data_IF_811694421068
#
_entry.id   IF_811694421068
#
_cell.length_a   1.000
_cell.length_b   1.000
_cell.length_c   1.000
_cell.angle_alpha   90.00
_cell.angle_beta   90.00
_cell.angle_gamma   90.00
#
_symmetry.space_group_name_H-M   'P 1'
#
loop_
_entity.id
_entity.type
_entity.pdbx_description
1 polymer ?
#
# COMPACT_ATOMS: atom_id res chain seq x y z
N UNK A 1 -9.43 23.44 20.27
CA UNK A 1 -7.99 23.36 20.89
C UNK A 1 -7.66 24.17 21.17
N UNK A 2 -7.52 25.02 22.70
CA UNK A 2 -7.60 26.75 22.89
C UNK A 2 -5.97 26.81 23.65
N UNK A 3 -5.15 25.59 23.17
CA UNK A 3 -3.50 26.24 23.65
C UNK A 3 -2.41 25.35 22.21
N UNK A 4 -1.52 25.72 22.40
CA UNK A 4 -0.63 25.62 21.29
C UNK A 4 -0.01 23.78 21.67
N UNK A 5 -0.55 22.64 21.22
CA UNK A 5 -0.55 21.43 21.82
C UNK A 5 1.54 21.04 21.93
N UNK A 6 1.61 20.26 23.00
CA UNK A 6 3.35 20.00 23.06
C UNK A 6 3.43 18.29 22.90
N UNK A 7 4.33 18.08 23.34
CA UNK A 7 4.82 17.14 23.49
C UNK A 7 4.52 15.87 22.15
N UNK A 8 4.11 14.78 22.17
CA UNK A 8 3.43 14.03 21.03
C UNK A 8 1.93 14.22 19.83
N UNK A 9 1.34 14.91 20.94
CA UNK A 9 0.13 15.62 20.45
C UNK A 9 0.47 16.75 19.37
N UNK A 10 1.56 17.24 19.71
CA UNK A 10 2.71 18.67 18.66
C UNK A 10 2.84 17.45 17.89
N UNK A 11 3.41 16.12 17.72
CA UNK A 11 4.58 15.89 17.18
C UNK A 11 3.58 14.76 15.91
N UNK A 12 2.38 14.53 16.30
CA UNK A 12 1.01 13.64 15.50
C UNK A 12 0.82 14.87 14.85
N UNK A 13 0.24 16.26 14.97
CA UNK A 13 -0.02 17.55 14.53
C UNK A 13 0.47 18.33 13.33
N UNK A 14 1.81 17.89 13.48
CA UNK A 14 2.70 18.32 12.77
C UNK A 14 3.43 17.50 11.21
N UNK A 15 3.42 16.19 12.11
CA UNK A 15 3.12 15.72 10.99
C UNK A 15 1.97 14.97 9.72
N UNK A 16 0.37 15.32 10.28
CA UNK A 16 -0.57 15.48 9.48
C UNK A 16 -0.21 16.78 8.79
N UNK A 17 0.19 18.10 9.72
CA UNK A 17 0.32 19.24 8.76
C UNK A 17 1.07 19.01 7.28
N UNK A 18 2.47 18.86 7.87
CA UNK A 18 3.82 18.20 6.61
C UNK A 18 2.94 17.60 5.64
N UNK A 19 2.47 16.28 5.94
CA UNK A 19 1.48 15.17 4.96
C UNK A 19 0.64 16.38 4.17
N UNK A 20 -0.50 16.56 4.35
CA UNK A 20 -1.57 17.39 4.01
C UNK A 20 -0.92 18.50 3.03
N UNK A 21 0.44 19.22 3.64
CA UNK A 21 0.93 20.30 2.64
C UNK A 21 1.39 19.95 1.93
N UNK A 22 2.19 18.63 1.95
CA UNK A 22 3.15 18.07 0.46
C UNK A 22 1.64 17.52 -0.13
N UNK A 23 0.33 16.63 0.28
CA UNK A 23 -0.62 17.14 -0.55
C UNK A 23 -1.32 17.61 -1.77
N UNK A 24 -1.47 19.10 -0.84
CA UNK A 24 -1.70 19.75 -0.95
C UNK A 24 -1.04 20.58 -2.35
N UNK A 25 0.33 20.80 -2.27
CA UNK A 25 1.28 21.45 -2.95
C UNK A 25 1.24 20.77 -4.68
N UNK A 26 1.03 19.32 -3.99
CA UNK A 26 1.19 18.14 -5.42
C UNK A 26 -0.22 18.30 -6.79
N UNK A 27 -1.09 18.04 -5.61
CA UNK A 27 -2.56 17.30 -6.32
C UNK A 27 -3.71 18.89 -5.95
N UNK A 28 -3.85 19.99 -5.25
CA UNK A 28 -4.30 21.16 -4.87
C UNK A 28 -5.54 20.68 -3.91
N UNK A 29 -6.13 21.79 -3.27
CA UNK A 29 -7.00 21.64 -1.86
C UNK A 29 -8.46 20.53 -2.12
N UNK A 30 -8.10 19.36 -1.51
CA UNK A 30 -9.06 18.78 -1.77
C UNK A 30 -10.71 19.27 -1.16
N UNK A 31 -11.71 18.63 -1.55
CA UNK A 31 -13.40 19.09 -1.07
C UNK A 31 -13.22 18.39 0.17
N UNK A 32 -12.67 17.73 0.84
CA UNK A 32 -12.77 16.95 1.96
C UNK A 32 -11.40 16.09 2.31
N UNK A 33 -10.93 15.27 3.68
CA UNK A 33 -10.43 14.32 3.92
C UNK A 33 -11.17 13.24 4.73
N UNK A 34 -10.58 12.19 4.00
CA UNK A 34 -11.49 11.15 4.39
C UNK A 34 -10.35 10.51 5.51
N UNK A 35 -10.68 9.90 6.49
CA UNK A 35 -9.89 9.80 8.05
C UNK A 35 -10.93 7.68 8.10
N UNK A 36 -9.71 6.86 7.89
CA UNK A 36 -9.95 5.88 8.69
C UNK A 36 -10.00 5.32 10.32
N UNK A 37 -10.95 5.17 10.89
CA UNK A 37 -10.99 5.34 12.35
C UNK A 37 -11.45 4.32 13.02
N UNK A 38 -10.72 3.45 13.60
CA UNK A 38 -11.16 1.99 13.87
C UNK A 38 -11.50 2.39 15.78
N UNK A 39 -11.21 3.24 16.32
CA UNK A 39 -11.19 3.35 17.36
C UNK A 39 -10.17 3.07 18.58
N UNK A 40 -9.10 2.66 17.62
CA UNK A 40 -8.00 2.62 18.74
C UNK A 40 -6.79 3.67 18.60
N UNK A 41 -5.63 3.50 19.16
CA UNK A 41 -4.70 4.73 19.51
C UNK A 41 -4.35 5.61 18.28
N UNK A 42 -4.08 4.71 17.53
CA UNK A 42 -3.18 5.45 16.35
C UNK A 42 -4.20 6.18 15.35
N UNK A 43 -5.44 5.31 15.19
CA UNK A 43 -6.73 6.04 14.28
C UNK A 43 -7.15 7.44 15.15
N UNK A 44 -7.33 7.39 16.56
CA UNK A 44 -8.36 8.27 17.45
C UNK A 44 -6.93 9.61 16.86
N UNK A 45 -5.66 9.21 17.37
CA UNK A 45 -4.80 10.55 17.17
C UNK A 45 -4.75 11.23 15.86
N UNK A 46 -4.55 9.88 15.13
CA UNK A 46 -5.04 10.62 13.42
C UNK A 46 -6.06 11.24 13.21
N UNK A 47 -7.30 11.45 13.68
CA UNK A 47 -8.15 11.68 13.77
C UNK A 47 -8.34 13.00 14.05
N UNK A 48 -7.94 13.18 15.95
CA UNK A 48 -8.34 14.25 16.66
C UNK A 48 -6.82 15.08 15.64
N UNK A 49 -5.99 15.04 15.47
CA UNK A 49 -4.89 16.03 14.66
C UNK A 49 -5.16 16.60 13.47
N UNK A 50 -5.84 15.66 12.45
CA UNK A 50 -6.31 16.06 11.00
C UNK A 50 -8.05 16.91 11.41
N UNK A 51 -8.03 16.88 12.21
CA UNK A 51 -9.83 17.53 12.09
C UNK A 51 -9.38 19.27 12.75
N UNK A 52 -8.18 19.20 13.43
CA UNK A 52 -7.41 20.38 14.07
C UNK A 52 -7.03 21.04 13.06
N UNK A 53 -5.83 20.38 12.33
CA UNK A 53 -5.55 20.77 10.89
C UNK A 53 -6.11 21.43 9.99
N UNK A 54 -6.94 20.27 9.84
CA UNK A 54 -7.92 20.66 8.28
C UNK A 54 -8.66 22.05 9.04
N UNK A 55 -9.59 21.91 9.98
CA UNK A 55 -10.26 23.13 10.23
C UNK A 55 -9.94 24.79 10.34
N UNK A 56 -8.09 24.76 10.31
CA UNK A 56 -7.83 25.70 9.91
C UNK A 56 -7.39 25.99 8.34
N UNK A 57 -7.37 25.06 7.83
CA UNK A 57 -7.32 24.85 6.11
C UNK A 57 -8.76 25.22 5.65
N UNK A 58 -9.79 25.83 6.81
CA UNK A 58 -11.32 25.11 6.28
C UNK A 58 -11.94 23.82 5.51
N UNK A 59 -11.06 22.36 5.34
CA UNK A 59 -11.51 21.20 4.46
C UNK A 59 -12.43 20.83 6.04
N UNK A 60 -13.29 20.31 5.46
CA UNK A 60 -14.36 19.29 5.83
C UNK A 60 -13.66 17.82 6.06
N UNK A 61 -13.95 17.30 7.29
CA UNK A 61 -13.40 16.02 7.50
C UNK A 61 -14.02 15.22 7.78
N UNK A 62 -14.37 14.09 7.17
CA UNK A 62 -15.57 12.83 7.03
C UNK A 62 -14.54 11.47 7.65
N UNK A 63 -15.02 11.13 8.99
CA UNK A 63 -14.31 9.61 9.79
C UNK A 63 -15.14 8.74 9.33
N UNK A 64 -14.18 7.51 9.48
CA UNK A 64 -14.86 6.18 8.52
C UNK A 64 -15.12 5.13 9.59
N UNK A 65 -15.68 4.62 10.10
CA UNK A 65 -15.72 3.40 11.27
C UNK A 65 -16.26 2.41 10.15
N UNK A 66 -15.44 1.34 10.11
CA UNK A 66 -15.66 -0.06 9.37
C UNK A 66 -16.15 -1.13 10.95
N UNK A 67 -17.62 -1.52 10.34
CA UNK A 67 -17.98 -2.56 11.25
C UNK A 67 -18.05 -3.87 10.69
N UNK A 68 -17.58 -5.08 10.75
CA UNK A 68 -17.38 -5.85 10.15
C UNK A 68 -17.91 -7.06 10.70
N UNK A 69 -19.16 -6.86 11.42
CA UNK A 69 -20.33 -7.49 12.25
C UNK A 69 -19.80 -9.19 12.76
N UNK A 70 -18.47 -9.02 13.12
CA UNK A 70 -17.37 -10.46 13.55
C UNK A 70 -17.92 -10.97 14.72
N UNK A 71 -18.67 -10.13 15.77
CA UNK A 71 -18.99 -9.97 17.34
C UNK A 71 -19.91 -9.50 17.32
N UNK A 72 -21.08 -10.26 18.32
CA UNK A 72 -22.33 -9.31 19.12
C UNK A 72 -21.62 -7.45 19.82
N UNK A 73 -22.33 -6.36 19.57
CA UNK A 73 -21.61 -5.31 20.05
C UNK A 73 -21.11 -4.60 18.67
N UNK A 74 -20.64 -4.86 18.03
CA UNK A 74 -19.52 -4.24 16.89
C UNK A 74 -20.16 -3.29 16.54
N UNK A 75 -21.61 -3.13 16.20
CA UNK A 75 -22.22 -2.14 15.74
C UNK A 75 -23.06 -0.93 16.63
N UNK A 76 -22.76 -1.10 18.14
CA UNK A 76 -23.01 -0.43 18.87
C UNK A 76 -21.24 0.45 19.32
N UNK A 77 -20.58 -0.71 19.46
CA UNK A 77 -18.98 -0.01 19.36
C UNK A 77 -18.53 0.97 18.30
N UNK A 78 -18.61 0.62 17.21
CA UNK A 78 -19.23 1.24 15.69
C UNK A 78 -19.49 3.05 16.07
N UNK A 79 -20.35 2.80 16.48
CA UNK A 79 -21.51 3.86 16.47
C UNK A 79 -21.05 4.66 17.59
N UNK A 80 -20.49 3.99 18.90
CA UNK A 80 -19.57 5.29 20.32
C UNK A 80 -18.71 5.74 18.70
N UNK A 81 -17.64 5.15 18.42
CA UNK A 81 -16.92 5.78 17.75
C UNK A 81 -16.86 6.90 17.15
N UNK A 82 -17.98 6.91 15.69
CA UNK A 82 -18.44 8.01 15.44
C UNK A 82 -18.57 8.90 15.97
N UNK A 83 -19.69 8.90 17.29
CA UNK A 83 -20.07 9.92 17.76
C UNK A 83 -19.17 10.60 18.57
N UNK A 84 -17.69 9.51 18.84
CA UNK A 84 -16.45 10.17 19.60
C UNK A 84 -16.13 11.48 17.96
N UNK A 85 -16.38 10.67 17.27
CA UNK A 85 -15.42 11.46 16.18
C UNK A 85 -16.32 12.87 15.99
N UNK A 86 -17.99 12.73 15.82
CA UNK A 86 -18.92 14.14 15.98
C UNK A 86 -18.81 15.16 16.61
N UNK A 87 -18.06 14.43 18.11
CA UNK A 87 -18.15 15.37 19.39
C UNK A 87 -16.65 16.00 18.86
N UNK A 88 -15.84 15.37 18.13
CA UNK A 88 -14.27 16.04 17.46
C UNK A 88 -14.86 17.44 16.65
N UNK A 89 -15.73 17.56 15.81
CA UNK A 89 -15.90 18.18 14.57
C UNK A 89 -16.06 17.34 13.36
N UNK A 90 -15.73 16.60 13.43
CA UNK A 90 -15.83 15.70 12.01
C UNK A 90 -17.49 15.06 11.72
N UNK A 91 -17.39 15.04 10.51
CA UNK A 91 -18.77 13.83 10.07
C UNK A 91 -18.55 12.41 10.19
N UNK A 92 -19.42 11.93 10.99
CA UNK A 92 -19.16 10.60 10.95
C UNK A 92 -19.73 9.62 9.98
N UNK A 93 -18.90 8.41 9.55
CA UNK A 93 -20.07 7.32 8.95
C UNK A 93 -19.72 5.86 9.21
N UNK A 94 -20.80 5.02 9.42
CA UNK A 94 -20.16 3.43 9.73
C UNK A 94 -20.70 3.03 8.55
N UNK A 95 -20.07 2.19 8.21
CA UNK A 95 -19.86 1.24 7.20
C UNK A 95 -19.83 0.04 7.55
N UNK A 96 -21.02 -0.93 7.61
CA UNK A 96 -21.03 -2.75 7.73
C UNK A 96 -20.61 -2.81 6.68
N UNK A 97 -19.49 -4.05 6.62
CA UNK A 97 -19.33 -4.77 5.51
C UNK A 97 -19.52 -6.50 5.88
N UNK A 98 -19.85 -7.10 5.09
CA UNK A 98 -19.30 -8.68 5.34
C UNK A 98 -17.70 -9.24 4.89
N UNK A 99 -17.71 -10.09 5.83
CA UNK A 99 -16.44 -10.44 5.86
C UNK A 99 -16.24 -11.65 5.29
N UNK A 100 -16.23 -11.68 3.75
CA UNK A 100 -16.33 -13.12 2.80
C UNK A 100 -15.66 -13.36 2.11
N UNK A 101 -15.02 -14.11 1.70
CA UNK A 101 -13.57 -14.35 0.78
C UNK A 101 -12.25 -15.30 1.24
N UNK A 102 -11.80 -15.60 -0.03
CA UNK A 102 -10.39 -16.89 0.00
C UNK A 102 -9.27 -16.59 0.93
N UNK A 103 -8.93 -15.30 1.36
CA UNK A 103 -7.75 -14.09 2.38
C UNK A 103 -7.75 -15.18 3.97
N UNK A 104 -8.60 -15.51 4.13
CA UNK A 104 -9.11 -15.84 5.28
C UNK A 104 -9.71 -14.24 6.44
N UNK A 105 -9.86 -14.47 7.60
CA UNK A 105 -10.73 -13.74 7.85
C UNK A 105 -10.35 -12.06 8.39
N UNK A 106 -8.73 -12.52 8.68
CA UNK A 106 -8.00 -11.02 8.09
C UNK A 106 -7.56 -10.43 7.17
N UNK A 107 -7.44 -11.31 6.03
CA UNK A 107 -7.55 -10.99 4.37
C UNK A 107 -8.54 -10.31 4.18
N UNK A 108 -9.87 -10.84 4.28
CA UNK A 108 -11.12 -10.78 3.88
C UNK A 108 -11.68 -9.22 4.75
N UNK A 109 -11.14 -8.98 5.57
CA UNK A 109 -11.57 -8.02 6.84
C UNK A 109 -10.81 -6.56 6.61
N UNK A 110 -9.74 -6.86 5.93
CA UNK A 110 -9.24 -5.76 5.57
C UNK A 110 -9.20 -5.01 3.94
N UNK A 111 -9.74 -6.50 2.84
CA UNK A 111 -9.85 -6.11 1.84
C UNK A 111 -11.46 -5.03 1.92
N UNK A 112 -12.38 -5.90 2.51
CA UNK A 112 -13.50 -5.17 3.00
C UNK A 112 -13.36 -3.50 3.36
N UNK A 113 -12.41 -3.16 4.45
CA UNK A 113 -12.55 -2.52 4.85
C UNK A 113 -11.99 -1.36 3.96
N UNK A 114 -10.95 -1.44 3.41
CA UNK A 114 -10.03 -1.28 2.23
C UNK A 114 -11.20 -0.23 0.95
N UNK A 115 -12.09 -1.55 0.95
CA UNK A 115 -13.23 -1.12 -0.01
C UNK A 115 -14.17 0.03 0.22
N UNK A 116 -14.84 -0.41 1.47
CA UNK A 116 -15.63 0.62 2.47
C UNK A 116 -14.74 1.81 2.17
N UNK A 117 -13.73 2.07 2.62
CA UNK A 117 -13.08 3.30 2.63
C UNK A 117 -13.08 4.06 1.29
N UNK A 118 -12.65 3.55 0.43
CA UNK A 118 -12.15 4.04 -1.04
C UNK A 118 -14.00 4.46 -1.50
N UNK A 119 -14.97 3.49 -1.48
CA UNK A 119 -16.04 4.31 -1.60
C UNK A 119 -16.66 5.60 -1.32
N UNK A 120 -16.55 5.73 0.32
CA UNK A 120 -16.76 6.74 1.01
C UNK A 120 -15.43 8.24 0.40
N UNK A 121 -14.52 7.51 0.07
CA UNK A 121 -13.46 8.70 -0.75
C UNK A 121 -13.78 9.21 -2.05
N UNK A 122 -14.16 8.22 -2.90
CA UNK A 122 -14.82 8.84 -4.38
C UNK A 122 -16.19 9.46 -4.17
N UNK A 123 -16.89 8.81 -3.49
CA UNK A 123 -18.23 9.98 -3.21
C UNK A 123 -18.04 11.26 -2.62
N UNK A 124 -16.82 11.47 -1.71
CA UNK A 124 -16.26 12.80 -1.31
C UNK A 124 -15.32 13.34 -2.42
N UNK A 125 -14.86 12.73 -3.30
CA UNK A 125 -13.51 12.96 -3.78
C UNK A 125 -12.12 13.37 -3.29
N UNK A 126 -11.92 12.91 -2.53
CA UNK A 126 -11.38 12.62 -0.98
C UNK A 126 -10.10 11.87 -1.10
N UNK A 127 -9.04 12.45 -0.25
CA UNK A 127 -8.19 11.41 -0.51
C UNK A 127 -8.01 10.44 1.03
N UNK A 128 -7.87 9.53 1.39
CA UNK A 128 -7.67 8.46 2.72
C UNK A 128 -6.30 8.92 3.26
N UNK A 129 -6.60 9.09 4.58
CA UNK A 129 -6.01 9.25 6.03
C UNK A 129 -5.90 7.68 6.64
N UNK A 130 -4.99 7.28 6.78
CA UNK A 130 -4.77 6.10 7.70
C UNK A 130 -3.52 6.12 8.97
N UNK A 131 -4.15 5.45 10.09
CA UNK A 131 -2.91 5.77 11.29
C UNK A 131 -2.19 4.97 11.25
N UNK A 132 -1.47 4.33 10.14
CA UNK A 132 -0.61 3.81 10.05
C UNK A 132 1.27 4.11 10.80
N UNK A 133 1.65 3.57 11.74
CA UNK A 133 3.10 4.02 12.81
C UNK A 133 4.35 3.27 12.10
N UNK A 134 5.19 3.84 12.79
CA UNK A 134 6.43 3.07 12.52
C UNK A 134 6.60 1.79 13.07
N UNK A 135 5.45 1.54 14.13
CA UNK A 135 5.47 0.27 14.17
C UNK A 135 5.41 -0.83 13.47
N UNK A 136 4.19 -0.39 12.66
CA UNK A 136 3.46 -1.21 12.04
C UNK A 136 4.27 -1.19 10.17
N UNK A 137 5.36 0.01 10.22
CA UNK A 137 6.19 -0.14 9.74
C UNK A 137 7.85 -1.21 9.59
N UNK A 138 7.69 -1.62 11.25
CA UNK A 138 8.56 -2.59 11.32
C UNK A 138 8.10 -3.82 11.29
N UNK A 139 7.24 -4.29 11.66
CA UNK A 139 6.23 -5.26 11.70
C UNK A 139 6.12 -5.59 10.25
N UNK A 140 5.65 -4.92 8.92
CA UNK A 140 5.28 -5.31 7.69
C UNK A 140 6.81 -5.71 7.10
N UNK A 141 8.14 -4.68 7.61
CA UNK A 141 9.29 -5.74 7.11
C UNK A 141 9.74 -6.82 7.56
N UNK A 142 9.12 -6.84 8.98
CA UNK A 142 9.58 -8.29 9.63
C UNK A 142 8.89 -9.70 8.90
N UNK A 143 7.66 -9.42 8.32
CA UNK A 143 6.43 -10.34 7.44
C UNK A 143 7.10 -9.98 6.05
N UNK A 144 7.62 -9.15 5.36
CA UNK A 144 8.54 -9.77 4.27
C UNK A 144 9.70 -10.42 3.79
N UNK A 145 10.79 -10.20 4.96
CA UNK A 145 11.53 -10.54 5.18
C UNK A 145 11.42 -11.87 5.34
N UNK A 146 10.82 -12.09 6.13
CA UNK A 146 10.49 -13.93 6.54
C UNK A 146 9.78 -14.54 5.30
N UNK A 147 9.76 -13.99 4.33
CA UNK A 147 8.95 -14.89 2.94
C UNK A 147 10.10 -14.31 2.02
N UNK A 148 11.01 -14.30 2.23
CA UNK A 148 11.97 -13.95 1.44
C UNK A 148 12.04 -12.95 0.27
N UNK A 149 11.38 -12.16 0.29
CA UNK A 149 10.94 -10.45 -0.31
C UNK A 149 12.24 -10.11 -1.00
N UNK A 150 12.34 -9.66 -1.61
CA UNK A 150 13.45 -8.23 -2.38
C UNK A 150 13.53 -6.82 -1.82
N UNK A 151 14.51 -6.19 -2.24
CA UNK A 151 14.33 -4.64 -1.62
C UNK A 151 13.09 -4.14 -2.08
N UNK A 152 12.40 -3.97 -3.45
CA UNK A 152 11.26 -3.71 -3.83
C UNK A 152 9.47 -3.70 -2.91
N UNK A 153 10.18 -5.10 -2.46
CA UNK A 153 9.14 -5.23 -1.05
C UNK A 153 9.26 -4.76 -0.07
N UNK A 154 10.90 -5.05 0.50
CA UNK A 154 11.00 -4.21 1.79
C UNK A 154 11.15 -2.44 2.37
N UNK A 155 10.37 -2.06 0.92
CA UNK A 155 10.11 -0.81 1.05
C UNK A 155 8.98 -0.17 2.18
N UNK A 156 8.35 -1.62 2.46
CA UNK A 156 7.12 -1.98 3.26
C UNK A 156 6.04 -1.05 2.86
N UNK A 157 5.20 -0.12 3.75
CA UNK A 157 4.53 0.68 3.90
C UNK A 157 4.90 2.27 3.02
N UNK A 158 4.16 2.47 1.79
CA UNK A 158 4.69 4.13 1.46
C UNK A 158 4.20 5.06 2.54
N UNK A 159 4.13 6.05 2.27
CA UNK A 159 3.52 7.07 3.43
C UNK A 159 2.44 7.79 2.26
N UNK A 160 2.59 7.50 1.14
CA UNK A 160 1.60 7.63 -0.17
C UNK A 160 1.40 7.02 -1.05
N UNK A 161 0.35 6.47 -1.52
CA UNK A 161 0.18 5.59 -2.22
C UNK A 161 -1.01 6.28 -3.26
N UNK A 162 -1.17 5.96 -4.57
CA UNK A 162 -2.57 5.88 -5.30
C UNK A 162 -2.92 4.49 -5.76
N UNK A 163 -4.39 4.18 -5.34
CA UNK A 163 -4.81 2.79 -6.26
C UNK A 163 -4.96 2.84 -7.50
N UNK A 164 -5.59 1.83 -7.87
CA UNK A 164 -6.29 1.24 -9.42
C UNK A 164 -7.29 2.68 -9.82
N UNK A 165 -7.82 2.66 -9.13
CA UNK A 165 -9.08 3.40 -9.13
C UNK A 165 -8.46 5.31 -8.93
N UNK A 166 -7.80 5.01 -9.01
CA UNK A 166 -6.54 6.69 -8.40
C UNK A 166 -7.25 7.31 -7.13
N UNK A 167 -7.76 6.85 -5.97
CA UNK A 167 -7.67 7.39 -4.69
C UNK A 167 -6.09 7.41 -3.94
N UNK A 168 -6.19 8.72 -3.52
CA UNK A 168 -4.99 8.56 -3.13
C UNK A 168 -5.02 8.45 -1.03
N UNK A 169 -4.13 7.84 -0.74
CA UNK A 169 -3.84 6.85 0.77
C UNK A 169 -2.55 7.70 1.56
N UNK A 170 -3.19 8.61 2.02
CA UNK A 170 -1.55 9.11 2.79
C UNK A 170 -1.55 8.24 4.47
N UNK A 171 -0.36 8.38 4.95
CA UNK A 171 -0.11 7.72 6.07
C UNK A 171 0.82 8.76 7.06
N UNK A 172 0.03 9.84 7.99
CA UNK A 172 1.11 10.84 8.15
C UNK A 172 2.21 10.52 9.29
N UNK A 173 1.47 9.25 10.38
CA UNK A 173 1.96 9.14 11.59
C UNK A 173 3.08 8.12 11.06
N UNK A 174 3.30 7.44 10.05
CA UNK A 174 4.30 6.78 9.44
C UNK A 174 5.64 6.73 10.65
N UNK A 175 5.79 7.79 10.99
CA UNK A 175 7.40 8.36 10.99
C UNK A 175 7.05 8.36 12.82
N UNK A 176 5.76 8.21 13.31
CA UNK A 176 5.98 7.97 15.07
C UNK A 176 5.51 6.66 15.50
N UNK A 177 5.94 6.53 16.70
CA UNK A 177 5.99 5.20 17.32
C UNK A 177 3.88 5.64 17.90
N UNK A 178 4.00 3.70 18.35
CA UNK A 178 2.62 3.83 18.85
C UNK A 178 2.59 4.25 20.35
N UNK A 179 3.64 4.21 21.03
CA UNK A 179 3.39 5.15 21.84
C UNK A 179 2.75 6.98 22.47
N UNK A 180 3.65 7.23 20.93
CA UNK A 180 3.28 8.40 20.58
C UNK A 180 1.96 9.32 20.32
N UNK A 181 1.41 8.12 19.51
CA UNK A 181 0.07 8.10 19.48
C UNK A 181 -1.40 8.08 20.85
N UNK A 182 -0.45 6.57 21.46
CA UNK A 182 -1.04 6.52 22.73
C UNK A 182 -1.22 7.79 23.67
N UNK A 183 0.23 8.19 24.19
CA UNK A 183 0.31 9.53 24.62
C UNK A 183 -0.23 10.87 24.19
N UNK A 184 -0.35 10.95 22.72
CA UNK A 184 -1.38 12.03 22.09
C UNK A 184 -2.70 11.75 22.36
N UNK A 185 -3.26 10.44 22.36
CA UNK A 185 -4.86 10.22 23.15
C UNK A 185 -4.99 11.22 24.32
N UNK A 186 -3.81 10.12 25.32
CA UNK A 186 -4.06 10.61 26.82
C UNK A 186 -3.89 12.11 27.04
N UNK A 187 -3.06 12.96 26.49
CA UNK A 187 -2.81 14.29 26.64
C UNK A 187 -4.10 15.22 25.53
N UNK A 188 -5.17 14.16 24.70
CA UNK A 188 -5.98 14.99 24.70
C UNK A 188 -7.33 14.83 25.98
N UNK A 189 -7.00 13.72 26.75
CA UNK A 189 -7.97 13.41 27.18
C UNK A 189 -8.93 12.11 26.53
N UNK A 190 -8.49 11.39 25.90
CA UNK A 190 -9.30 10.20 24.87
C UNK A 190 -8.85 9.14 25.34
N UNK A 191 -9.67 8.16 25.46
CA UNK A 191 -9.52 7.28 25.54
C UNK A 191 -10.15 6.11 24.99
N UNK A 192 -8.67 5.60 24.47
CA UNK A 192 -8.95 4.36 22.69
C UNK A 192 -9.41 3.56 22.98
N UNK A 193 -10.64 2.41 22.33
CA UNK A 193 -10.76 0.88 22.22
C UNK A 193 -9.70 0.24 22.40
N UNK A 194 -10.20 -0.63 23.30
CA UNK A 194 -8.85 -1.94 23.19
C UNK A 194 -9.44 -2.94 22.36
N UNK A 195 -8.97 -3.56 21.30
CA UNK A 195 -9.78 -4.27 20.19
C UNK A 195 -9.01 -5.65 20.74
N UNK A 196 -9.86 -6.76 21.22
CA UNK A 196 -9.18 -7.83 21.90
C UNK A 196 -8.80 -8.97 20.68
N UNK A 197 -9.04 -8.36 19.49
CA UNK A 197 -8.56 -9.49 18.16
C UNK A 197 -6.84 -9.21 18.27
N UNK A 198 -6.43 -7.42 18.76
CA UNK A 198 -5.23 -7.24 18.54
C UNK A 198 -4.29 -7.86 19.55
N UNK A 199 -4.90 -8.89 20.35
CA UNK A 199 -3.98 -9.22 21.85
C UNK A 199 -3.29 -10.62 20.95
N UNK A 200 -2.42 -10.88 21.66
CA UNK A 200 -1.53 -12.50 21.40
C UNK A 200 -2.37 -13.62 21.30
N UNK A 201 -3.31 -13.29 22.50
CA UNK A 201 -4.11 -14.39 22.74
C UNK A 201 -5.72 -14.60 22.95
N UNK A 202 -6.16 -13.27 21.68
CA UNK A 202 -7.06 -12.59 20.89
C UNK A 202 -8.01 -13.75 20.17
N UNK A 203 -8.92 -13.89 20.06
CA UNK A 203 -10.01 -14.77 19.50
C UNK A 203 -10.04 -15.02 18.35
N UNK A 204 -9.36 -14.38 17.41
CA UNK A 204 -8.47 -14.63 16.10
C UNK A 204 -6.73 -15.02 16.29
N UNK A 205 -7.26 -16.55 15.51
CA UNK A 205 -6.18 -17.10 14.97
C UNK A 205 -5.97 -17.52 13.59
N UNK A 206 -4.42 -17.57 13.29
CA UNK A 206 -4.56 -17.97 11.89
C UNK A 206 -5.06 -18.83 11.58
N UNK A 207 -4.92 -20.06 10.05
CA UNK A 207 -5.94 -21.38 9.70
C UNK A 207 -4.86 -22.37 10.51
N UNK A 208 -3.97 -22.38 11.15
CA UNK A 208 -3.21 -23.12 11.77
C UNK A 208 -3.27 -23.48 13.17
N UNK A 209 -3.88 -21.82 13.70
CA UNK A 209 -4.24 -21.98 14.50
C UNK A 209 -3.42 -21.16 16.04
N UNK A 210 -2.21 -20.84 15.24
CA UNK A 210 -1.74 -19.91 15.69
C UNK A 210 -1.50 -17.96 15.87
N UNK A 211 -1.25 -17.36 16.63
CA UNK A 211 -1.48 -16.03 16.69
C UNK A 211 -1.42 -15.50 15.67
N UNK A 212 -1.86 -14.68 15.33
CA UNK A 212 -2.05 -13.61 14.46
C UNK A 212 -0.73 -13.20 14.09
N UNK A 213 -0.35 -13.17 12.76
CA UNK A 213 1.31 -13.07 12.57
C UNK A 213 2.06 -11.65 13.00
N UNK A 214 0.87 -10.59 13.29
CA UNK A 214 0.82 -8.92 13.23
C UNK A 214 1.19 -8.87 14.81
N UNK A 215 0.17 -9.50 15.55
CA UNK A 215 -0.37 -9.92 17.11
C UNK A 215 1.28 -10.32 17.62
N UNK A 216 1.72 -11.54 16.60
CA UNK A 216 2.86 -12.37 17.26
C UNK A 216 4.19 -11.71 17.07
N UNK A 217 4.40 -11.00 16.04
CA UNK A 217 5.41 -9.74 15.78
C UNK A 217 5.57 -8.85 16.61
N UNK A 218 4.46 -8.24 17.14
CA UNK A 218 4.07 -7.04 18.14
C UNK A 218 5.12 -7.42 19.39
N UNK A 219 4.06 -8.26 20.23
CA UNK A 219 3.93 -9.08 21.52
C UNK A 219 5.09 -9.87 21.69
N UNK A 220 5.79 -10.81 21.06
CA UNK A 220 6.59 -11.70 20.85
C UNK A 220 8.14 -11.51 20.13
N UNK A 221 7.70 -11.04 18.84
CA UNK A 221 9.16 -11.37 18.09
C UNK A 221 10.03 -9.73 17.97
N UNK A 222 9.28 -8.82 18.09
CA UNK A 222 9.94 -7.69 18.35
C UNK A 222 10.75 -6.89 20.09
N UNK A 223 10.10 -7.71 20.81
CA UNK A 223 10.33 -8.10 22.14
C UNK A 223 11.92 -8.58 22.45
N UNK A 224 11.76 -9.66 21.80
CA UNK A 224 12.90 -10.82 22.24
C UNK A 224 14.00 -10.10 21.20
N UNK A 225 13.59 -9.44 19.68
CA UNK A 225 14.65 -9.19 18.96
C UNK A 225 15.55 -7.98 19.94
N UNK A 226 14.47 -7.20 20.44
CA UNK A 226 14.82 -5.98 21.17
C UNK A 226 16.17 -6.78 22.48
N UNK A 227 15.19 -7.43 23.33
CA UNK A 227 16.54 -7.44 24.35
C UNK A 227 17.42 -8.72 23.79
N UNK A 228 17.57 -9.31 23.15
CA UNK A 228 18.50 -9.99 21.80
C UNK A 228 19.64 -8.99 21.51
N UNK A 229 19.65 -8.13 20.98
CA UNK A 229 20.37 -7.03 20.35
C UNK A 229 20.96 -5.60 21.26
N UNK A 230 19.80 -5.81 22.46
CA UNK A 230 20.52 -4.76 23.61
C UNK A 230 19.88 -3.31 23.05
N UNK A 231 18.86 -3.03 22.10
CA UNK A 231 18.80 -1.83 21.45
C UNK A 231 16.84 -2.32 20.63
N UNK A 232 16.42 -1.11 20.74
CA UNK A 232 14.83 -1.46 20.27
C UNK A 232 15.09 -1.47 18.59
N UNK A 233 14.67 -2.74 17.54
CA UNK A 233 14.84 -2.73 16.70
C UNK A 233 13.95 -1.88 15.25
N UNK A 234 12.81 -1.03 16.23
CA UNK A 234 11.67 -0.84 14.98
C UNK A 234 12.14 0.27 14.50
N UNK A 235 13.06 1.86 15.33
CA UNK A 235 13.34 2.72 14.43
C UNK A 235 14.61 2.45 13.10
N UNK A 236 15.63 1.28 13.46
CA UNK A 236 16.25 0.76 12.59
C UNK A 236 15.96 -0.14 11.39
N UNK A 237 14.50 -1.14 11.49
CA UNK A 237 13.52 -1.81 10.39
C UNK A 237 12.88 -0.57 9.69
N UNK A 238 12.21 0.48 10.53
CA UNK A 238 11.60 1.32 9.61
C UNK A 238 12.61 2.44 8.83
N UNK A 239 14.15 2.44 9.48
CA UNK A 239 15.22 3.25 8.34
C UNK A 239 15.26 2.57 7.40
N UNK A 240 15.63 1.18 7.44
CA UNK A 240 16.18 0.09 6.09
C UNK A 240 14.58 0.44 4.90
N UNK A 241 13.72 0.30 5.87
CA UNK A 241 12.50 0.36 4.58
C UNK A 241 12.50 1.94 4.24
N UNK A 242 13.20 2.86 4.58
CA UNK A 242 12.91 4.13 3.62
C UNK A 242 14.32 4.15 2.62
N UNK A 243 15.06 3.43 3.11
CA UNK A 243 16.25 2.78 2.28
C UNK A 243 15.98 2.75 1.07
N UNK A 244 15.26 1.18 1.06
CA UNK A 244 14.77 0.54 -0.30
C UNK A 244 13.82 1.11 -0.74
N UNK A 245 13.17 2.10 -0.32
CA UNK A 245 11.81 2.66 -1.00
C UNK A 245 12.86 3.70 -2.00
N UNK A 246 14.02 4.49 -1.42
CA UNK A 246 14.41 5.61 -2.52
C UNK A 246 15.35 5.07 -3.80
N UNK A 247 16.06 3.77 -2.70
CA UNK A 247 16.56 2.73 -4.20
C UNK A 247 16.06 2.44 -5.24
N UNK A 248 14.47 1.30 -4.35
CA UNK A 248 13.68 1.26 -5.49
C UNK A 248 12.85 2.35 -6.50
N UNK A 249 12.37 3.15 -5.71
CA UNK A 249 12.07 4.60 -6.91
C UNK A 249 13.01 4.97 -8.12
N UNK A 250 14.71 5.33 -7.50
CA UNK A 250 15.50 5.32 -8.45
C UNK A 250 16.16 4.13 -9.26
N UNK A 251 15.24 3.04 -9.14
CA UNK A 251 15.79 2.11 -9.90
C UNK A 251 14.55 1.94 -10.68
N UNK A 252 13.05 1.82 -10.40
CA UNK A 252 12.09 2.60 -11.17
C UNK A 252 11.94 3.34 -12.44
N UNK A 253 12.58 4.46 -11.77
CA UNK A 253 12.71 5.29 -12.92
C UNK A 253 13.78 5.52 -14.02
N UNK A 254 14.72 4.68 -13.42
CA UNK A 254 15.29 4.19 -14.91
C UNK A 254 14.96 3.22 -15.46
N UNK A 255 14.41 2.03 -15.16
CA UNK A 255 13.41 1.56 -15.84
C UNK A 255 12.57 1.60 -16.70
N UNK A 256 11.59 2.81 -16.31
CA UNK A 256 10.73 3.10 -16.77
C UNK A 256 11.14 4.41 -18.52
N UNK A 257 12.43 4.80 -17.97
CA UNK A 257 13.32 5.93 -19.03
C UNK A 257 13.32 4.74 -19.90
N UNK A 258 13.71 3.48 -20.13
CA UNK A 258 14.28 2.53 -21.06
C UNK A 258 12.84 1.94 -21.54
N UNK A 259 11.57 2.25 -21.50
CA UNK A 259 10.29 1.96 -21.79
C UNK A 259 9.57 3.15 -22.49
N UNK A 260 10.80 4.55 -22.42
CA UNK A 260 10.51 5.63 -23.29
C UNK A 260 10.26 5.30 -24.71
N UNK A 261 9.89 5.42 -25.75
CA UNK A 261 10.09 5.59 -26.86
C UNK A 261 11.07 6.98 -27.35
N UNK A 262 12.23 6.46 -28.01
CA UNK A 262 13.52 7.19 -27.93
C UNK A 262 13.77 8.55 -28.83
N UNK A 263 12.48 8.63 -29.67
CA UNK A 263 12.30 9.70 -30.65
C UNK A 263 10.69 9.97 -30.42
N UNK A 264 10.59 11.72 -30.60
CA UNK A 264 8.81 11.67 -31.22
C UNK A 264 9.12 11.63 -32.71
N UNK A 265 8.41 10.53 -33.03
CA UNK A 265 8.93 10.56 -34.91
C UNK A 265 9.18 9.25 -35.26
N UNK A 266 9.44 8.01 -34.15
CA UNK A 266 9.27 6.47 -34.82
C UNK A 266 8.47 6.42 -33.77
N UNK A 267 7.22 6.30 -35.05
CA UNK A 267 5.85 5.69 -34.87
C UNK A 267 6.02 4.36 -35.15
N UNK A 268 5.42 3.99 -34.13
CA UNK A 268 5.40 2.20 -33.82
C UNK A 268 4.79 2.17 -35.39
N UNK A 269 5.14 1.03 -36.04
CA UNK A 269 5.12 0.31 -36.40
C UNK A 269 3.53 0.02 -36.77
N UNK A 270 2.76 0.63 -37.74
CA UNK A 270 1.18 0.32 -37.42
C UNK A 270 0.26 -1.32 -37.04
N UNK A 271 1.12 -1.84 -37.10
CA UNK A 271 0.73 -3.79 -36.91
C UNK A 271 0.87 -4.47 -35.64
N UNK A 272 2.21 -3.71 -34.56
CA UNK A 272 2.06 -3.95 -33.45
C UNK A 272 1.62 -3.10 -32.32
N UNK A 273 0.20 -3.13 -31.93
CA UNK A 273 -0.35 -2.53 -30.98
C UNK A 273 0.74 -2.74 -29.41
N UNK A 274 1.57 -3.64 -29.31
CA UNK A 274 1.70 -4.44 -28.28
C UNK A 274 2.94 -3.34 -27.61
N UNK A 275 3.01 -3.02 -26.23
CA UNK A 275 4.47 -2.78 -25.85
C UNK A 275 5.84 -3.52 -25.78
N UNK A 276 6.43 -2.94 -26.23
CA UNK A 276 8.19 -3.67 -26.49
C UNK A 276 9.24 -2.67 -26.13
N UNK A 277 10.39 -3.34 -25.93
CA UNK A 277 11.62 -2.64 -25.29
C UNK A 277 12.90 -3.17 -26.45
N UNK A 278 13.37 -1.95 -26.65
CA UNK A 278 14.69 -2.54 -27.35
C UNK A 278 15.95 -3.46 -26.78
N UNK A 279 16.56 -4.14 -27.35
CA UNK A 279 17.17 -5.00 -26.88
C UNK A 279 18.34 -4.61 -26.54
N UNK A 280 19.11 -3.24 -27.26
CA UNK A 280 19.98 -2.43 -27.13
C UNK A 280 20.06 -1.96 -26.20
N UNK A 281 19.11 -0.77 -25.47
CA UNK A 281 18.37 -0.39 -24.27
C UNK A 281 18.85 -0.96 -22.81
N UNK A 282 18.22 -2.25 -23.02
CA UNK A 282 18.20 -3.39 -22.24
C UNK A 282 19.80 -4.02 -21.94
N UNK A 283 20.17 -4.35 -22.69
CA UNK A 283 21.61 -5.03 -22.41
C UNK A 283 22.68 -3.52 -22.21
N UNK A 284 22.64 -2.31 -22.00
CA UNK A 284 22.77 -1.44 -21.67
C UNK A 284 22.96 -0.74 -20.46
N UNK A 285 21.83 -1.73 -19.71
CA UNK A 285 21.44 -1.60 -18.28
C UNK A 285 21.78 -2.69 -17.30
N UNK A 286 21.57 -2.24 -16.12
CA UNK A 286 22.37 -2.99 -15.01
C UNK A 286 20.81 -4.40 -15.12
N UNK A 287 21.48 -5.24 -14.32
CA UNK A 287 20.22 -6.96 -14.44
C UNK A 287 18.86 -6.21 -13.91
N UNK A 288 19.38 -5.18 -12.09
CA UNK A 288 18.67 -4.99 -11.09
C UNK A 288 17.42 -4.02 -12.11
N UNK A 289 17.99 -3.19 -12.89
CA UNK A 289 16.77 -1.97 -14.11
C UNK A 289 16.37 -2.76 -15.11
N UNK A 290 17.06 -3.79 -15.70
CA UNK A 290 16.67 -4.11 -16.68
C UNK A 290 15.40 -5.59 -16.35
N UNK A 291 15.35 -6.09 -15.84
CA UNK A 291 14.54 -6.77 -14.94
C UNK A 291 13.36 -5.93 -14.43
N UNK A 292 13.35 -5.28 -14.24
CA UNK A 292 12.25 -3.63 -13.62
C UNK A 292 11.23 -3.89 -15.30
N UNK A 293 12.09 -3.21 -16.17
CA UNK A 293 11.43 -2.70 -17.40
C UNK A 293 10.79 -3.85 -18.07
N UNK A 294 11.35 -5.00 -17.86
CA UNK A 294 10.62 -6.32 -18.60
C UNK A 294 9.58 -6.75 -17.58
N UNK A 295 9.08 -6.46 -16.52
CA UNK A 295 8.48 -6.94 -15.59
C UNK A 295 7.28 -5.27 -15.95
N UNK A 296 7.49 -4.24 -15.86
CA UNK A 296 6.81 -3.05 -16.39
C UNK A 296 6.10 -3.06 -17.79
N UNK A 297 7.04 -3.61 -18.90
CA UNK A 297 6.30 -3.75 -20.06
C UNK A 297 5.14 -4.92 -19.92
N UNK A 298 5.72 -6.01 -19.63
CA UNK A 298 5.33 -6.88 -19.50
C UNK A 298 3.50 -6.66 -18.57
N UNK A 299 3.44 -6.05 -17.54
CA UNK A 299 2.18 -5.26 -16.91
C UNK A 299 1.63 -4.36 -18.13
N UNK A 300 2.03 -3.83 -18.27
CA UNK A 300 1.59 -2.78 -19.46
C UNK A 300 1.01 -3.12 -20.68
N UNK A 301 1.48 -4.91 -20.94
CA UNK A 301 0.95 -5.46 -22.31
C UNK A 301 -0.11 -6.34 -21.71
N UNK A 302 -0.79 -5.88 -20.64
CA UNK A 302 -2.10 -6.78 -19.58
C UNK A 302 -1.86 -8.29 -19.10
N UNK A 303 -0.22 -8.24 -18.80
CA UNK A 303 0.14 -10.04 -18.65
C UNK A 303 -0.18 -9.99 -16.89
N UNK A 304 -0.25 -11.04 -16.76
CA UNK A 304 -0.83 -11.51 -14.58
C UNK A 304 1.00 -11.21 -14.07
N UNK A 305 0.96 -11.44 -12.99
CA UNK A 305 2.06 -11.33 -11.73
C UNK A 305 3.18 -12.42 -12.61
N UNK A 306 4.39 -11.70 -12.79
CA UNK A 306 5.79 -12.76 -13.18
C UNK A 306 6.25 -13.32 -11.91
N UNK A 307 6.38 -14.82 -12.05
CA UNK A 307 7.50 -15.31 -10.78
C UNK A 307 8.99 -14.68 -11.34
N UNK A 308 10.06 -14.76 -10.13
CA UNK A 308 11.44 -14.92 -10.37
C UNK A 308 12.28 -15.78 -11.92
N UNK A 309 11.59 -17.06 -12.26
CA UNK A 309 11.58 -17.69 -13.48
C UNK A 309 11.13 -17.22 -14.39
N UNK A 310 9.61 -16.60 -14.59
CA UNK A 310 9.25 -15.81 -15.46
C UNK A 310 10.29 -14.60 -16.06
N UNK A 311 11.27 -13.82 -15.00
CA UNK A 311 11.85 -13.07 -15.25
C UNK A 311 13.12 -13.10 -15.37
N UNK A 312 13.97 -14.40 -14.96
CA UNK A 312 15.32 -15.04 -15.80
C UNK A 312 15.02 -15.63 -17.04
N UNK A 313 13.54 -16.18 -17.38
CA UNK A 313 13.94 -16.03 -18.77
C UNK A 313 13.25 -15.29 -20.00
N UNK A 314 12.53 -14.04 -19.08
CA UNK A 314 12.95 -12.41 -19.85
C UNK A 314 14.18 -12.04 -20.01
N UNK A 315 15.09 -12.22 -18.97
CA UNK A 315 16.53 -11.24 -18.98
C UNK A 315 17.25 -11.96 -20.06
N UNK A 316 17.50 -13.65 -20.06
CA UNK A 316 17.74 -14.67 -21.22
C UNK A 316 17.57 -14.28 -22.32
N UNK A 317 16.22 -13.88 -23.09
CA UNK A 317 15.71 -13.50 -24.57
C UNK A 317 16.70 -12.12 -24.76
N UNK A 318 17.04 -11.32 -23.74
CA UNK A 318 18.27 -10.28 -23.68
C UNK A 318 19.43 -10.46 -24.00
N UNK A 319 19.97 -11.28 -22.57
CA UNK A 319 21.50 -11.31 -22.68
C UNK A 319 21.98 -13.04 -23.10
N UNK A 320 21.30 -13.62 -22.95
CA UNK A 320 21.61 -14.95 -23.55
C UNK A 320 20.65 -15.89 -24.42
N UNK A 321 20.50 -14.91 -25.86
CA UNK A 321 19.82 -14.94 -27.19
C UNK A 321 20.34 -16.09 -28.33
N UNK A 322 20.07 -16.89 -28.14
CA UNK A 322 20.27 -18.44 -29.04
C UNK A 322 19.24 -18.72 -29.87
N UNK A 323 18.49 -17.80 -30.40
CA UNK A 323 17.27 -17.66 -31.52
C UNK A 323 16.10 -18.92 -30.70
N UNK A 324 16.19 -18.78 -29.47
CA UNK A 324 14.90 -19.54 -28.69
C UNK A 324 13.45 -18.92 -29.55
N UNK A 325 12.67 -19.46 -29.33
CA UNK A 325 10.94 -19.04 -29.62
C UNK A 325 10.50 -18.27 -28.34
N UNK A 326 9.46 -17.88 -28.67
CA UNK A 326 8.12 -17.31 -27.46
C UNK A 326 8.15 -17.89 -26.14
N UNK A 327 8.10 -17.34 -25.12
CA UNK A 327 8.44 -17.75 -23.53
C UNK A 327 6.83 -17.71 -23.04
N UNK A 328 6.43 -18.64 -22.88
CA UNK A 328 4.77 -18.73 -21.83
C UNK A 328 4.82 -18.05 -20.79
N UNK A 329 4.38 -16.55 -20.40
CA UNK A 329 3.97 -16.54 -19.38
C UNK A 329 2.48 -16.09 -19.12
N UNK A 330 2.24 -15.78 -17.52
CA UNK A 330 1.13 -15.72 -16.80
C UNK A 330 0.17 -14.73 -18.00
N UNK A 331 -0.87 -15.02 -18.55
CA UNK A 331 -1.69 -14.44 -19.38
C UNK A 331 -1.03 -14.29 -20.97
N UNK A 332 -0.04 -14.74 -21.06
CA UNK A 332 0.47 -14.55 -22.72
C UNK A 332 1.61 -14.80 -22.95
N UNK A 333 2.50 -14.36 -23.85
CA UNK A 333 4.08 -14.52 -24.40
C UNK A 333 4.90 -13.82 -24.50
N UNK A 334 5.94 -14.01 -24.42
CA UNK A 334 7.28 -12.56 -24.75
C UNK A 334 8.15 -13.28 -25.85
N UNK A 335 8.34 -12.36 -26.59
CA UNK A 335 9.21 -12.98 -27.62
C UNK A 335 10.72 -11.64 -28.20
N UNK A 336 11.62 -12.18 -28.79
CA UNK A 336 12.64 -11.44 -29.14
C UNK A 336 12.41 -11.92 -30.61
N UNK A 337 11.80 -9.92 -30.86
CA UNK A 337 11.99 -10.03 -32.98
C UNK A 337 12.78 -9.02 -33.07
N UNK A 338 12.96 -8.82 -34.44
CA UNK A 338 13.71 -8.12 -35.39
C UNK A 338 15.59 -8.94 -35.14
N UNK A 339 16.45 -8.02 -35.69
CA UNK A 339 17.72 -8.57 -35.43
C UNK A 339 18.77 -7.40 -35.79
N UNK A 340 19.93 -7.17 -34.89
CA UNK A 340 20.92 -6.41 -34.67
C UNK A 340 20.61 -5.07 -33.83
N UNK A 341 20.59 -3.92 -34.35
CA UNK A 341 20.15 -2.82 -33.82
C UNK A 341 18.56 -2.89 -33.38
N UNK A 342 17.56 -3.49 -34.05
CA UNK A 342 16.27 -3.36 -33.96
C UNK A 342 15.32 -4.65 -33.43
N UNK A 343 16.68 -5.62 -32.73
CA UNK A 343 15.86 -6.30 -31.88
C UNK A 343 15.48 -6.11 -30.41
N UNK A 344 13.89 -6.36 -30.10
CA UNK A 344 13.24 -5.95 -29.62
C UNK A 344 12.49 -7.24 -28.72
N UNK A 345 11.94 -6.92 -27.84
CA UNK A 345 11.21 -7.76 -26.61
C UNK A 345 10.07 -7.33 -26.61
N UNK A 346 9.14 -7.73 -27.14
CA UNK A 346 8.09 -8.00 -27.84
C UNK A 346 6.75 -8.81 -26.76
N UNK A 347 5.59 -8.69 -25.93
CA UNK A 347 5.03 -9.00 -25.33
C UNK A 347 3.34 -9.06 -26.14
N UNK A 348 2.62 -10.65 -25.52
CA UNK A 348 1.55 -10.46 -26.23
C UNK A 348 0.36 -10.99 -25.41
N UNK A 349 -0.56 -9.98 -24.96
CA UNK A 349 -2.20 -11.01 -24.21
C UNK A 349 -2.84 -12.05 -24.77
N UNK A 350 -2.96 -13.04 -23.63
CA UNK A 350 -3.84 -13.38 -24.65
C UNK A 350 -5.03 -13.35 -24.39
N UNK A 351 -5.55 -13.16 -25.37
CA UNK A 351 -7.59 -12.93 -25.53
C UNK A 351 -8.22 -13.18 -24.07
N UNK A 352 -8.46 -12.98 -23.42
CA UNK A 352 -9.64 -14.00 -22.13
C UNK A 352 -10.96 -13.79 -23.33
N UNK A 353 -10.86 -15.23 -23.97
CA UNK A 353 -12.45 -15.56 -24.58
C UNK A 353 -13.34 -14.99 -24.19
N UNK A 354 -14.61 -14.44 -24.76
CA UNK A 354 -15.58 -14.37 -24.36
C UNK A 354 -16.22 -15.57 -23.67
N UNK A 355 -17.09 -15.64 -22.75
CA UNK A 355 -17.57 -16.81 -22.32
C UNK A 355 -18.54 -17.34 -23.27
N UNK A 356 -18.11 -18.59 -23.91
CA UNK A 356 -19.50 -19.00 -24.75
C UNK A 356 -20.49 -18.99 -24.10
N UNK A 357 -21.24 -18.30 -24.66
CA UNK A 357 -23.52 -18.24 -24.01
C UNK A 357 -23.36 -19.59 -24.60
N UNK A 358 -23.86 -20.87 -23.63
CA UNK A 358 -24.21 -22.26 -24.55
C UNK A 358 -25.31 -21.58 -24.88
N UNK A 359 -25.86 -22.22 -26.28
CA UNK A 359 -26.68 -21.57 -27.47
C UNK A 359 -27.66 -22.31 -26.67
N UNK A 360 -28.79 -21.91 -26.27
CA UNK A 360 -30.45 -22.43 -25.45
C UNK A 360 -31.03 -23.33 -26.99
N UNK A 361 -30.46 -24.73 -26.87
CA UNK A 361 -31.80 -25.97 -26.99
C UNK A 361 -32.87 -26.20 -26.19
#
# INVERSE_FOLDING_TARGET
MGANPRGPLRACSLAVRASLTSFIDEAGAPPALVVGLSGGADSLALALTTIDVAARAGIPVVTVTVDHGLRAGSGEEARRVADRAESLGARAVVETVSVEGPGGPEGSARDARRAALRAVAQREGAPILLGHTMDDQAETVLLRLARGSGPSSLRAIAPVSRDDDGVTWLRPLLGLRRKDTEQACAQAGLAPLQDPTNDIDGPWRAADGSPLRRSALRHAAIPALAAALGVDPVPALARTAALCAADDDALTRWASALAAPATPGEEHDSETRHPSLAVSALLGAPRAVRTRALREAARAAGLRALSSAHVDALDDLVVAWRGQGPIDLPGGTASRVGRGAHARIAFVAREVGAPTVPDPD
#
